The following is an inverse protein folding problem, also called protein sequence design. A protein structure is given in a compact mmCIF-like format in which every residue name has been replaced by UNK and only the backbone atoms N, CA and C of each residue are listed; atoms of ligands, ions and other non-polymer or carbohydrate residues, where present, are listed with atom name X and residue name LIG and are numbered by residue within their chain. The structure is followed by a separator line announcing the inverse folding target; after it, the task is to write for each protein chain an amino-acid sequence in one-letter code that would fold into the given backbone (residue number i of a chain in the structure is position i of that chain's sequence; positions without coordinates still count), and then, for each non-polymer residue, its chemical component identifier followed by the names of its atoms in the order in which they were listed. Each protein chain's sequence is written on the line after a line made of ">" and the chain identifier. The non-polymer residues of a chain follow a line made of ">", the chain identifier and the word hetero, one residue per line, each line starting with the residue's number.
data_IF_582818608246
#
_entry.id   IF_582818608246
#
_cell.length_a   1.000
_cell.length_b   1.000
_cell.length_c   1.000
_cell.angle_alpha   90.00
_cell.angle_beta   90.00
_cell.angle_gamma   90.00
#
_symmetry.space_group_name_H-M   'P 1'
#
loop_
_entity.id
_entity.type
_entity.pdbx_description
1 polymer ?
#
# COMPACT_ATOMS: atom_id res chain seq x y z
N UNK A 1 15.22 28.78 0.63
CA UNK A 1 16.54 28.98 1.40
C UNK A 1 16.18 27.32 2.48
N UNK A 2 16.73 26.13 1.05
CA UNK A 2 17.33 24.90 2.30
C UNK A 2 18.19 24.98 2.34
N UNK A 3 18.53 24.80 3.83
CA UNK A 3 19.15 24.51 4.34
C UNK A 3 19.18 23.25 4.25
N UNK A 4 20.69 22.82 4.02
CA UNK A 4 20.91 21.46 3.83
C UNK A 4 21.11 20.60 4.84
N UNK A 5 19.95 20.47 5.99
CA UNK A 5 20.56 19.54 6.89
C UNK A 5 20.78 18.31 7.02
N UNK A 6 22.11 18.38 6.81
CA UNK A 6 22.83 16.84 6.52
C UNK A 6 22.45 16.13 7.99
N UNK A 7 21.50 15.05 7.60
CA UNK A 7 21.22 13.90 8.82
C UNK A 7 22.02 13.44 9.54
N UNK A 8 22.27 13.74 10.56
CA UNK A 8 23.88 13.03 10.90
C UNK A 8 23.13 11.86 11.51
N UNK A 9 24.44 11.02 10.43
CA UNK A 9 24.20 9.47 11.02
C UNK A 9 24.53 9.02 11.77
N UNK A 10 25.89 9.22 12.62
CA UNK A 10 26.30 8.92 13.76
C UNK A 10 25.39 9.44 14.98
N UNK A 11 24.71 10.61 15.00
CA UNK A 11 24.10 10.77 16.36
C UNK A 11 22.94 9.86 16.01
N UNK A 12 21.82 9.58 14.87
CA UNK A 12 21.13 8.24 14.39
C UNK A 12 21.42 7.13 15.65
N UNK A 13 22.81 6.56 15.24
CA UNK A 13 23.36 5.44 15.19
C UNK A 13 23.27 5.24 16.93
N UNK A 14 24.16 6.75 17.65
CA UNK A 14 24.63 6.07 18.86
C UNK A 14 23.34 6.22 19.76
N UNK A 15 22.13 6.95 19.19
CA UNK A 15 20.95 7.33 20.20
C UNK A 15 20.21 5.34 20.18
N UNK A 16 20.61 4.58 18.57
CA UNK A 16 20.09 3.49 19.09
C UNK A 16 20.82 2.48 19.50
N UNK A 17 21.98 2.85 19.63
CA UNK A 17 23.07 2.32 20.59
C UNK A 17 22.46 1.78 21.98
N UNK A 18 22.13 3.15 22.42
CA UNK A 18 21.83 3.48 23.69
C UNK A 18 20.49 2.64 24.06
N UNK A 19 19.43 2.77 22.88
CA UNK A 19 18.36 2.08 23.13
C UNK A 19 18.69 0.72 23.54
N UNK A 20 19.10 -0.27 22.68
CA UNK A 20 19.58 -1.48 22.37
C UNK A 20 20.39 -1.82 23.59
N UNK A 21 21.27 -1.38 23.77
CA UNK A 21 22.54 -1.80 24.96
C UNK A 21 21.85 -2.13 26.08
N UNK A 22 20.93 -2.20 26.67
CA UNK A 22 20.45 -3.49 27.69
C UNK A 22 19.72 -4.33 27.67
N UNK A 23 19.56 -4.32 25.97
CA UNK A 23 18.91 -5.73 25.44
C UNK A 23 19.62 -7.21 24.73
N UNK A 24 21.10 -6.39 24.31
CA UNK A 24 22.25 -7.26 23.34
C UNK A 24 22.33 -8.33 23.83
N UNK A 25 22.39 -8.84 25.31
CA UNK A 25 23.48 -9.57 26.09
C UNK A 25 21.70 -10.76 26.37
N UNK A 26 20.27 -10.32 26.31
CA UNK A 26 19.58 -11.09 26.59
C UNK A 26 18.95 -12.35 25.96
N UNK A 27 18.81 -13.61 26.19
CA UNK A 27 18.82 -14.64 25.94
C UNK A 27 17.12 -14.77 25.94
N UNK A 28 16.32 -13.61 26.10
CA UNK A 28 14.80 -13.66 25.85
C UNK A 28 14.67 -12.94 24.86
N UNK A 29 13.53 -12.58 24.58
CA UNK A 29 13.31 -11.97 23.29
C UNK A 29 13.50 -10.47 23.75
N UNK A 30 13.90 -9.40 22.65
CA UNK A 30 14.04 -8.32 22.77
C UNK A 30 12.69 -7.36 22.57
N UNK A 31 12.19 -6.67 23.56
CA UNK A 31 10.67 -5.91 23.62
C UNK A 31 10.77 -4.78 21.63
N UNK A 32 11.56 -5.48 20.81
CA UNK A 32 11.55 -5.08 19.70
C UNK A 32 10.67 -5.76 18.86
N UNK A 33 9.38 -4.76 17.80
CA UNK A 33 9.17 -5.43 16.48
C UNK A 33 10.34 -5.80 15.91
N UNK A 34 10.12 -7.02 14.42
CA UNK A 34 10.83 -7.29 14.24
C UNK A 34 11.00 -6.28 12.78
N UNK A 35 10.64 -5.31 12.89
CA UNK A 35 10.43 -4.12 11.48
C UNK A 35 11.13 -3.06 12.22
N UNK A 36 11.20 -3.20 13.69
CA UNK A 36 11.78 -1.95 14.21
C UNK A 36 13.79 -2.23 14.45
N UNK A 37 13.99 -3.69 14.68
CA UNK A 37 15.31 -4.69 14.48
C UNK A 37 16.00 -4.59 12.95
N UNK A 38 14.27 -4.37 11.94
CA UNK A 38 14.93 -4.63 10.31
C UNK A 38 15.77 -2.50 10.08
N UNK A 39 14.75 -1.48 10.66
CA UNK A 39 14.88 -0.63 10.39
C UNK A 39 16.37 -0.09 11.16
N UNK A 40 16.85 -0.86 12.23
CA UNK A 40 18.43 -0.52 13.16
C UNK A 40 19.52 -1.37 12.26
N UNK A 41 19.10 -2.35 11.89
CA UNK A 41 20.02 -3.06 11.00
C UNK A 41 20.26 -2.60 10.05
N UNK A 42 19.32 -2.28 8.85
CA UNK A 42 19.63 -1.14 7.69
C UNK A 42 20.48 0.34 8.32
N UNK A 43 19.98 1.27 9.21
CA UNK A 43 20.43 2.21 10.03
C UNK A 43 22.31 1.67 9.85
N UNK A 44 22.48 0.71 10.86
CA UNK A 44 24.10 0.14 10.79
C UNK A 44 24.94 -0.61 9.93
N UNK A 45 24.28 -0.98 8.82
CA UNK A 45 24.73 -1.48 7.63
C UNK A 45 25.22 -0.17 6.93
N UNK A 46 24.38 1.05 6.89
CA UNK A 46 24.92 2.01 6.61
C UNK A 46 26.52 2.66 6.52
N UNK A 47 27.42 2.15 5.48
CA UNK A 47 29.34 2.17 6.05
C UNK A 47 29.54 3.70 5.72
N UNK A 48 28.40 4.81 4.85
CA UNK A 48 29.00 5.95 4.32
C UNK A 48 27.91 6.73 4.26
N UNK A 49 27.43 8.16 4.80
CA UNK A 49 26.64 8.92 5.25
C UNK A 49 25.94 8.90 3.85
N UNK A 50 25.89 8.25 2.67
CA UNK A 50 25.28 8.19 1.96
C UNK A 50 24.19 7.23 1.75
N UNK A 51 23.12 7.46 1.55
CA UNK A 51 21.61 6.66 1.47
C UNK A 51 21.79 5.38 0.35
N UNK A 52 22.79 4.86 0.17
CA UNK A 52 22.71 3.82 -0.55
C UNK A 52 22.30 2.26 0.05
N UNK A 53 21.54 1.81 -0.88
CA UNK A 53 20.67 0.68 -0.58
C UNK A 53 21.71 -0.51 -0.04
N UNK A 54 20.50 -1.66 0.50
CA UNK A 54 21.68 -2.68 1.38
C UNK A 54 21.22 -3.82 1.25
N UNK A 55 21.63 -4.64 0.91
CA UNK A 55 20.99 -5.83 0.34
C UNK A 55 20.01 -6.39 2.01
N UNK A 56 19.10 -7.02 2.20
CA UNK A 56 18.58 -7.41 3.49
C UNK A 56 19.46 -8.21 4.53
N UNK A 57 20.44 -9.33 3.77
CA UNK A 57 21.11 -10.07 4.68
C UNK A 57 21.82 -9.04 5.59
N UNK A 58 22.00 -8.05 5.02
CA UNK A 58 23.05 -6.97 6.34
C UNK A 58 22.55 -6.89 6.98
N UNK A 59 21.21 -6.69 6.89
CA UNK A 59 20.37 -5.93 8.61
C UNK A 59 20.14 -7.20 9.16
N UNK A 60 19.51 -8.68 8.53
CA UNK A 60 19.29 -9.79 9.17
C UNK A 60 20.38 -10.21 9.79
N UNK A 61 22.46 -10.17 9.39
CA UNK A 61 23.12 -10.47 9.86
C UNK A 61 23.63 -9.78 10.97
N UNK A 62 23.73 -7.93 11.19
CA UNK A 62 23.74 -6.96 12.65
C UNK A 62 22.82 -7.80 13.40
N UNK A 63 21.12 -7.98 13.52
CA UNK A 63 20.42 -8.28 13.94
C UNK A 63 21.08 -10.00 14.98
N UNK A 64 21.57 -10.82 14.12
CA UNK A 64 22.07 -12.09 14.46
C UNK A 64 23.35 -11.98 15.57
N UNK A 65 23.69 -10.56 15.09
CA UNK A 65 25.49 -10.69 15.72
C UNK A 65 24.91 -9.67 16.53
N UNK A 66 23.65 -8.85 17.00
CA UNK A 66 23.93 -8.32 18.09
C UNK A 66 23.28 -8.21 19.25
N UNK A 67 22.08 -9.86 18.75
CA UNK A 67 21.03 -9.65 19.84
C UNK A 67 21.30 -11.32 19.87
N UNK A 68 21.45 -11.58 21.52
CA UNK A 68 22.21 -13.09 21.55
C UNK A 68 21.37 -13.86 21.47
N UNK A 69 19.98 -13.73 21.81
CA UNK A 69 18.34 -14.17 21.64
C UNK A 69 18.36 -14.28 20.40
N UNK A 70 17.93 -13.74 19.17
CA UNK A 70 18.49 -14.32 17.57
C UNK A 70 19.66 -14.97 17.01
N UNK A 71 20.70 -14.65 18.11
CA UNK A 71 21.95 -15.26 17.21
C UNK A 71 21.69 -17.25 18.45
N UNK A 72 21.24 -17.21 19.03
CA UNK A 72 20.85 -18.34 19.55
C UNK A 72 19.50 -19.36 19.16
N UNK A 73 18.90 -18.74 18.59
CA UNK A 73 17.66 -19.34 17.80
C UNK A 73 18.58 -19.46 16.02
N UNK A 74 19.33 -18.68 15.14
CA UNK A 74 19.50 -18.96 14.62
C UNK A 74 20.60 -20.10 14.32
N UNK A 75 21.42 -20.42 15.30
CA UNK A 75 22.37 -21.93 15.86
C UNK A 75 21.86 -22.65 16.03
N UNK A 76 20.78 -22.89 17.08
CA UNK A 76 19.70 -23.73 17.49
C UNK A 76 19.10 -24.23 15.83
N UNK A 77 18.79 -23.52 14.96
CA UNK A 77 18.01 -23.46 13.40
C UNK A 77 19.09 -24.42 12.75
N UNK A 78 20.12 -23.49 12.70
CA UNK A 78 21.32 -24.70 11.60
C UNK A 78 21.59 -26.11 12.71
N UNK A 79 21.86 -26.27 13.58
CA UNK A 79 22.16 -27.14 14.62
C UNK A 79 21.37 -28.35 14.37
N UNK A 80 20.37 -28.41 14.22
CA UNK A 80 18.55 -28.77 14.73
C UNK A 80 18.07 -29.64 12.93
N UNK A 81 18.82 -29.36 12.33
CA UNK A 81 18.49 -29.50 10.66
C UNK A 81 16.62 -29.45 10.66
N UNK A 82 16.18 -28.87 11.95
CA UNK A 82 14.54 -28.08 11.70
C UNK A 82 14.06 -26.77 11.23
N UNK A 83 13.95 -27.42 9.66
CA UNK A 83 13.07 -26.58 8.90
C UNK A 83 11.84 -25.46 9.46
N UNK A 84 11.61 -25.87 10.09
CA UNK A 84 10.23 -25.16 10.87
C UNK A 84 10.66 -23.70 11.29
N UNK A 85 11.99 -23.89 12.44
CA UNK A 85 12.04 -22.83 13.18
C UNK A 85 12.37 -21.37 12.10
N UNK A 86 13.41 -21.94 11.35
CA UNK A 86 13.97 -20.89 9.85
C UNK A 86 12.50 -20.36 9.19
N UNK A 87 11.86 -21.13 9.36
CA UNK A 87 10.66 -20.43 8.19
C UNK A 87 9.89 -19.70 9.17
N UNK A 88 9.77 -19.61 10.17
CA UNK A 88 8.98 -18.70 11.23
C UNK A 88 9.63 -17.40 10.92
N UNK A 89 11.16 -17.28 11.65
CA UNK A 89 12.08 -15.96 11.71
C UNK A 89 12.11 -15.30 9.98
N UNK A 90 11.97 -15.67 9.08
CA UNK A 90 12.12 -15.46 7.83
C UNK A 90 10.73 -15.10 7.46
N UNK A 91 9.66 -15.94 7.54
CA UNK A 91 8.49 -15.37 7.40
C UNK A 91 7.93 -14.16 8.42
N UNK A 92 8.32 -13.84 9.83
CA UNK A 92 7.55 -12.46 10.30
C UNK A 92 8.91 -11.34 9.50
N UNK A 93 9.94 -11.98 8.93
CA UNK A 93 10.93 -10.73 8.26
C UNK A 93 10.44 -10.62 6.87
N UNK A 94 9.43 -11.30 6.27
CA UNK A 94 8.59 -11.13 5.13
C UNK A 94 7.51 -10.41 5.81
N UNK A 95 6.57 -10.81 6.21
CA UNK A 95 5.74 -9.87 6.81
C UNK A 95 5.84 -8.15 7.45
N UNK A 96 7.16 -8.55 7.67
CA UNK A 96 7.52 -7.01 8.46
C UNK A 96 7.81 -6.03 7.48
N UNK A 97 8.50 -6.60 6.11
CA UNK A 97 8.64 -5.92 4.90
C UNK A 97 7.81 -5.91 3.63
N UNK A 98 6.14 -6.18 4.69
CA UNK A 98 5.10 -6.04 4.07
C UNK A 98 4.31 -5.38 4.87
N UNK A 99 4.58 -4.79 5.76
CA UNK A 99 4.05 -3.84 6.38
C UNK A 99 4.45 -2.39 5.98
N UNK A 100 3.45 -1.46 5.40
CA UNK A 100 3.19 -0.57 4.87
C UNK A 100 3.78 1.08 5.51
N UNK A 101 3.98 0.74 6.95
CA UNK A 101 4.39 1.72 7.46
C UNK A 101 5.88 1.73 7.82
N UNK A 102 6.49 0.82 7.44
CA UNK A 102 8.52 0.34 7.36
C UNK A 102 8.64 1.28 6.47
N UNK A 103 9.62 2.57 7.39
CA UNK A 103 10.09 3.74 6.94
C UNK A 103 11.24 2.79 5.47
N UNK A 104 11.38 2.10 4.78
CA UNK A 104 11.85 1.59 3.35
C UNK A 104 11.44 1.28 2.05
N UNK A 105 12.50 1.57 1.26
CA UNK A 105 12.59 1.33 0.27
C UNK A 105 13.11 0.60 -0.66
N UNK A 106 12.52 -0.13 -1.67
CA UNK A 106 12.85 -1.59 -2.09
C UNK A 106 13.93 -0.97 -2.89
N UNK A 107 14.65 -1.19 -3.84
CA UNK A 107 15.65 -1.04 -4.83
C UNK A 107 16.17 -2.41 -6.06
N UNK A 108 16.15 -2.48 -7.13
CA UNK A 108 16.58 -3.54 -7.96
C UNK A 108 18.31 -3.38 -8.16
N UNK A 109 18.45 -3.93 -8.55
CA UNK A 109 20.20 -3.77 -9.03
C UNK A 109 19.47 -4.30 -10.17
N UNK A 110 20.04 -3.77 -11.19
CA UNK A 110 20.17 -4.16 -12.52
C UNK A 110 21.96 -5.34 -13.29
N UNK A 111 21.56 -5.36 -14.18
CA UNK A 111 22.63 -6.42 -14.89
C UNK A 111 23.94 -5.53 -15.11
N UNK A 112 23.61 -4.19 -15.12
CA UNK A 112 24.55 -3.26 -15.07
C UNK A 112 25.35 -2.67 -14.08
N UNK A 113 24.85 -3.41 -13.05
CA UNK A 113 25.23 -2.78 -11.43
C UNK A 113 24.45 -1.39 -11.54
N UNK A 114 23.87 -0.90 -11.88
CA UNK A 114 23.03 0.20 -11.46
C UNK A 114 22.02 -0.27 -10.71
N UNK A 115 21.28 0.89 -9.83
CA UNK A 115 19.84 0.62 -8.95
C UNK A 115 19.36 1.27 -8.96
N UNK A 116 17.72 0.59 -9.31
CA UNK A 116 16.65 1.71 -9.82
C UNK A 116 15.63 0.83 -8.67
N UNK A 117 14.96 2.49 -8.38
CA UNK A 117 14.07 1.62 -7.00
C UNK A 117 13.16 0.37 -7.76
N UNK A 118 12.92 -0.33 -6.56
CA UNK A 118 11.85 -1.30 -6.35
C UNK A 118 10.57 -1.47 -7.27
N UNK A 119 10.38 -2.28 -8.60
CA UNK A 119 8.96 -2.22 -9.09
C UNK A 119 8.32 -3.11 -7.68
N UNK A 120 7.43 -2.57 -6.90
CA UNK A 120 6.44 -3.25 -6.50
C UNK A 120 5.36 -4.23 -7.43
N UNK A 121 6.11 -4.98 -7.70
CA UNK A 121 5.77 -6.11 -8.94
C UNK A 121 6.58 -7.57 -8.76
N UNK A 122 7.47 -7.11 -9.19
CA UNK A 122 8.78 -8.48 -9.17
C UNK A 122 9.03 -8.96 -9.29
N UNK A 123 8.42 -10.07 -8.50
CA UNK A 123 8.97 -11.17 -7.86
C UNK A 123 10.51 -11.79 -8.09
N UNK A 124 11.31 -10.77 -8.23
CA UNK A 124 12.64 -10.55 -7.64
C UNK A 124 13.20 -11.20 -6.90
N UNK A 125 13.88 -12.63 -7.15
CA UNK A 125 14.83 -13.30 -6.31
C UNK A 125 15.10 -12.37 -5.00
N UNK A 126 15.01 -12.80 -3.56
CA UNK A 126 14.81 -12.01 -2.71
C UNK A 126 16.33 -11.55 -2.64
N UNK A 127 16.93 -12.28 -3.00
CA UNK A 127 18.91 -11.82 -2.44
C UNK A 127 19.28 -11.16 -3.37
N UNK A 128 18.33 -10.57 -4.70
CA UNK A 128 18.88 -9.38 -5.71
C UNK A 128 18.46 -7.91 -4.79
N UNK A 129 17.05 -7.83 -4.07
CA UNK A 129 16.75 -6.51 -3.80
C UNK A 129 17.27 -6.00 -2.28
N UNK A 130 17.81 -5.03 -2.96
CA UNK A 130 18.55 -3.82 -2.19
C UNK A 130 17.51 -3.54 -1.18
N UNK A 131 17.98 -2.80 -0.05
CA UNK A 131 16.81 -1.54 0.67
C UNK A 131 17.51 -0.74 1.51
N UNK A 132 16.95 0.76 1.30
CA UNK A 132 17.29 2.12 1.89
C UNK A 132 16.43 2.62 2.94
N UNK A 133 16.99 2.89 3.62
CA UNK A 133 16.07 3.58 5.03
C UNK A 133 15.97 5.56 4.75
N UNK A 134 14.69 5.60 4.75
CA UNK A 134 14.53 7.61 5.03
C UNK A 134 14.92 7.64 6.05
N UNK A 135 16.11 8.41 6.61
CA UNK A 135 16.54 8.73 7.67
C UNK A 135 15.29 9.26 8.31
N UNK A 136 15.12 10.40 8.31
CA UNK A 136 14.34 11.13 8.37
C UNK A 136 12.98 10.37 9.48
N UNK A 137 12.43 9.34 8.79
CA UNK A 137 11.26 8.65 9.62
C UNK A 137 11.91 7.44 10.36
N UNK A 138 12.92 7.07 10.41
CA UNK A 138 13.36 6.20 11.77
C UNK A 138 13.45 6.54 12.72
N UNK A 139 13.50 7.76 13.49
CA UNK A 139 13.54 8.30 14.75
C UNK A 139 11.98 8.17 14.92
N UNK A 140 10.87 8.93 14.40
CA UNK A 140 9.86 8.66 14.77
C UNK A 140 9.09 7.26 15.00
N UNK A 141 9.28 6.27 13.47
CA UNK A 141 9.21 5.31 13.46
C UNK A 141 9.79 4.13 14.81
N UNK A 142 11.07 4.41 15.42
CA UNK A 142 11.40 4.02 16.36
C UNK A 142 10.65 4.48 17.69
N UNK A 143 10.39 5.39 17.66
CA UNK A 143 10.06 6.14 19.01
C UNK A 143 11.06 6.96 19.31
N UNK A 144 12.32 7.36 18.82
CA UNK A 144 13.40 8.25 19.27
C UNK A 144 13.21 9.76 19.38
N UNK A 145 12.27 10.35 18.85
CA UNK A 145 12.05 11.67 19.06
C UNK A 145 11.46 11.55 20.37
N UNK A 146 12.06 11.90 21.21
CA UNK A 146 11.83 11.86 22.85
C UNK A 146 11.51 13.37 23.15
N UNK A 147 10.56 14.03 22.19
CA UNK A 147 9.68 15.40 22.59
C UNK A 147 8.55 14.67 22.58
N UNK A 148 7.68 13.63 23.31
CA UNK A 148 6.76 12.63 23.94
C UNK A 148 7.48 12.51 25.83
N UNK A 149 7.45 14.11 26.10
CA UNK A 149 6.81 14.18 26.97
C UNK A 149 5.33 13.81 26.76
N UNK A 150 4.74 13.07 26.60
CA UNK A 150 3.64 13.03 26.67
C UNK A 150 2.55 13.89 27.69
N UNK A 151 2.09 15.04 27.17
CA UNK A 151 1.65 16.33 27.91
C UNK A 151 0.94 15.29 28.73
N UNK A 152 0.33 15.74 29.79
CA UNK A 152 -0.70 14.63 30.88
C UNK A 152 -1.85 15.33 30.10
N UNK A 153 -2.16 16.37 29.61
CA UNK A 153 -3.26 16.63 29.33
C UNK A 153 -3.63 16.28 27.74
N UNK A 154 -4.57 16.07 27.09
CA UNK A 154 -5.24 15.26 26.21
C UNK A 154 -4.81 16.94 25.22
N UNK A 155 -4.24 16.67 23.61
CA UNK A 155 -4.28 17.58 22.64
C UNK A 155 -5.24 18.10 22.24
N UNK A 156 -6.11 19.44 22.38
CA UNK A 156 -7.04 19.99 22.30
C UNK A 156 -7.46 20.62 20.94
N UNK A 157 -7.94 18.89 19.70
CA UNK A 157 -7.86 18.79 18.79
C UNK A 157 -9.17 19.55 18.64
N UNK A 158 -10.24 20.16 18.80
CA UNK A 158 -11.48 20.67 18.58
C UNK A 158 -10.79 22.36 18.63
N UNK A 159 -10.30 22.72 19.43
CA UNK A 159 -9.83 23.98 19.79
C UNK A 159 -9.07 24.78 18.16
N UNK A 160 -8.16 23.77 17.76
CA UNK A 160 -7.56 24.26 16.29
C UNK A 160 -8.81 25.00 15.10
N UNK A 161 -8.20 25.63 14.57
CA UNK A 161 -8.99 26.15 13.57
C UNK A 161 -9.87 25.15 12.34
N UNK A 162 -10.67 24.89 11.43
CA UNK A 162 -10.87 23.70 11.04
C UNK A 162 -10.57 23.22 9.93
N UNK A 163 -9.12 24.42 9.34
CA UNK A 163 -8.58 23.95 8.17
C UNK A 163 -7.43 23.59 8.69
N UNK A 164 -6.86 23.51 9.96
CA UNK A 164 -5.31 22.72 10.75
C UNK A 164 -6.20 21.34 11.08
N UNK A 165 -7.12 21.18 11.73
CA UNK A 165 -8.36 20.39 11.75
C UNK A 165 -8.26 19.40 10.33
N UNK A 166 -8.83 19.80 9.08
CA UNK A 166 -8.64 19.04 8.25
C UNK A 166 -6.95 18.18 7.29
N UNK A 167 -6.29 19.24 7.72
CA UNK A 167 -4.97 18.80 7.52
C UNK A 167 -4.29 17.86 8.29
N UNK A 168 -4.77 18.39 9.48
CA UNK A 168 -4.73 16.53 10.63
C UNK A 168 -5.47 15.46 10.16
N UNK A 169 -6.48 15.71 9.59
CA UNK A 169 -7.20 14.05 8.83
C UNK A 169 -6.62 13.95 7.89
N UNK A 170 -6.54 14.88 6.88
CA UNK A 170 -5.99 14.38 5.36
C UNK A 170 -4.56 13.59 5.81
N UNK A 171 -3.84 13.79 6.92
CA UNK A 171 -2.68 13.11 7.23
C UNK A 171 -2.70 12.03 7.40
N UNK A 172 -4.05 11.68 8.68
CA UNK A 172 -4.19 10.67 9.50
C UNK A 172 -4.75 9.79 8.56
N UNK A 173 -5.94 9.76 7.57
CA UNK A 173 -6.42 9.08 7.03
C UNK A 173 -5.99 8.56 5.47
N UNK A 174 -5.25 9.69 4.99
CA UNK A 174 -4.56 9.88 3.99
C UNK A 174 -3.75 8.62 3.50
N UNK A 175 -3.95 7.41 2.92
CA UNK A 175 -3.28 6.54 2.39
C UNK A 175 -2.47 6.62 0.94
N UNK A 176 -1.22 5.99 1.13
CA UNK A 176 -0.35 6.07 -0.22
C UNK A 176 -1.25 6.10 -1.61
N UNK A 177 -1.03 7.44 -2.91
CA UNK A 177 -1.57 7.14 -3.70
C UNK A 177 -1.82 5.70 -4.71
N UNK A 178 -1.00 4.81 -4.05
CA UNK A 178 -1.31 3.52 -4.27
C UNK A 178 -2.74 2.70 -4.39
N UNK A 179 -3.32 3.17 -3.83
CA UNK A 179 -4.91 2.68 -3.57
C UNK A 179 -4.68 1.98 -2.51
N UNK A 180 -6.29 1.74 -1.67
CA UNK A 180 -6.64 0.88 -0.56
C UNK A 180 -7.34 0.31 -1.11
N UNK A 181 -7.12 -1.25 -0.38
CA UNK A 181 -7.57 -2.22 -0.57
C UNK A 181 -8.49 -2.71 0.89
N UNK A 182 -9.98 -3.66 1.03
CA UNK A 182 -10.47 -4.37 2.39
C UNK A 182 -10.00 -5.44 2.08
N UNK A 183 -9.32 -6.25 2.67
CA UNK A 183 -9.23 -7.74 2.90
C UNK A 183 -9.84 -8.37 4.21
N UNK A 184 -10.72 -9.47 4.41
CA UNK A 184 -10.99 -9.49 5.30
C UNK A 184 -9.87 -10.54 5.80
N UNK A 185 -9.31 -10.66 7.27
CA UNK A 185 -8.74 -11.30 7.92
C UNK A 185 -9.38 -11.98 9.02
N UNK A 186 -8.76 -13.10 10.04
CA UNK A 186 -9.04 -13.73 11.16
C UNK A 186 -9.35 -12.56 12.47
N UNK A 187 -8.49 -11.38 11.99
CA UNK A 187 -9.02 -10.38 13.47
C UNK A 187 -9.34 -9.26 13.31
N UNK A 188 -10.54 -9.16 12.02
CA UNK A 188 -11.59 -8.14 11.23
C UNK A 188 -11.36 -7.80 9.82
N UNK A 189 -11.52 -6.86 9.33
CA UNK A 189 -11.21 -5.68 7.91
C UNK A 189 -10.56 -5.38 8.30
N UNK A 190 -9.26 -5.38 7.44
CA UNK A 190 -7.64 -5.32 7.54
C UNK A 190 -7.83 -4.04 6.01
N UNK A 191 -6.88 -2.64 6.39
CA UNK A 191 -6.79 -2.14 5.24
C UNK A 191 -5.67 -2.80 4.62
N UNK A 192 -5.56 -2.55 3.05
CA UNK A 192 -4.56 -3.55 2.20
C UNK A 192 -3.72 -2.46 1.67
N UNK A 193 -2.28 -1.95 1.25
CA UNK A 193 -2.22 -1.28 0.14
C UNK A 193 -1.62 -1.62 -1.14
N UNK A 194 -1.62 -1.23 -2.62
CA UNK A 194 -0.77 -2.05 -3.56
C UNK A 194 0.48 -1.98 -3.18
N UNK A 195 1.04 -0.74 -2.83
CA UNK A 195 2.69 -0.29 -3.03
C UNK A 195 2.83 1.09 -1.50
N UNK A 196 4.43 0.77 -1.95
CA UNK A 196 4.81 1.74 -0.45
C UNK A 196 5.01 3.24 -1.18
N UNK A 197 5.47 3.21 -2.73
CA UNK A 197 5.47 4.38 -3.27
C UNK A 197 4.28 4.87 -3.22
N UNK A 198 4.25 6.25 -2.56
CA UNK A 198 2.84 7.21 -2.54
C UNK A 198 2.59 7.86 -3.63
N UNK A 199 3.63 8.05 -4.66
CA UNK A 199 3.16 9.17 -5.71
C UNK A 199 3.23 7.54 -7.36
N UNK A 200 3.17 6.34 -7.18
CA UNK A 200 3.17 5.55 -8.41
C UNK A 200 1.92 5.48 -8.81
N UNK A 201 1.66 6.08 -10.16
CA UNK A 201 0.86 5.60 -10.58
C UNK A 201 0.66 3.80 -11.07
N UNK A 202 -0.94 3.65 -11.07
CA UNK A 202 -1.13 2.24 -11.07
C UNK A 202 -0.69 1.43 -11.89
N UNK A 203 -0.72 2.47 -13.29
CA UNK A 203 0.04 2.20 -14.94
C UNK A 203 0.66 0.50 -14.79
N UNK A 204 0.76 -0.23 -13.69
CA UNK A 204 1.57 -1.45 -14.59
C UNK A 204 0.78 -2.68 -13.63
N UNK A 205 -0.44 -2.42 -13.44
CA UNK A 205 -1.18 -3.35 -12.10
C UNK A 205 -2.16 -4.33 -13.24
N UNK A 206 -1.06 -4.80 -14.36
CA UNK A 206 -1.50 -5.69 -15.34
C UNK A 206 -1.13 -7.34 -14.16
N UNK A 207 -2.08 -7.86 -14.51
CA UNK A 207 -1.64 -9.95 -13.97
C UNK A 207 -1.09 -10.20 -15.35
N UNK A 208 0.04 -10.14 -16.10
CA UNK A 208 0.19 -10.85 -17.07
C UNK A 208 0.06 -12.56 -16.20
N UNK A 209 -0.79 -13.28 -17.08
CA UNK A 209 -0.25 -14.68 -16.88
C UNK A 209 1.07 -14.96 -17.80
N UNK A 210 1.95 -15.14 -16.45
CA UNK A 210 3.15 -15.72 -17.38
C UNK A 210 2.94 -17.27 -18.46
N UNK A 211 2.87 -17.56 -19.18
CA UNK A 211 2.56 -19.07 -20.01
C UNK A 211 2.40 -20.26 -18.53
N UNK A 212 3.69 -20.04 -18.16
CA UNK A 212 3.43 -20.99 -16.94
C UNK A 212 2.59 -21.53 -16.43
N UNK A 213 2.13 -22.50 -16.33
CA UNK A 213 0.91 -23.32 -15.83
C UNK A 213 0.89 -23.56 -14.15
N UNK A 214 1.81 -22.84 -13.61
CA UNK A 214 1.54 -22.32 -12.12
C UNK A 214 0.38 -22.02 -12.27
N UNK A 215 -1.21 -22.63 -11.66
CA UNK A 215 -2.35 -22.67 -11.44
C UNK A 215 -2.54 -21.10 -10.48
N UNK A 216 -2.03 -20.37 -9.92
CA UNK A 216 -2.42 -18.79 -9.25
C UNK A 216 -1.19 -17.79 -10.01
N UNK A 217 -1.46 -17.13 -10.70
CA UNK A 217 -0.65 -15.77 -10.91
C UNK A 217 -0.36 -15.50 -9.60
N UNK A 218 0.42 -15.64 -8.74
CA UNK A 218 0.91 -15.18 -7.77
C UNK A 218 0.93 -13.25 -8.06
N UNK A 219 0.07 -12.58 -7.85
CA UNK A 219 -0.33 -11.06 -7.67
C UNK A 219 1.25 -11.31 -7.32
N UNK A 220 1.55 -10.46 -8.55
CA UNK A 220 3.36 -10.07 -8.65
C UNK A 220 3.23 -8.27 -7.95
N UNK A 221 2.15 -7.62 -7.24
CA UNK A 221 1.56 -6.89 -6.37
C UNK A 221 1.90 -7.58 -4.93
N UNK A 222 3.00 -7.28 -4.31
CA UNK A 222 3.23 -7.39 -3.10
C UNK A 222 2.27 -6.67 -1.94
N UNK A 223 1.03 -7.05 -1.83
CA UNK A 223 -0.21 -6.13 -1.13
C UNK A 223 0.60 -6.21 0.07
N UNK A 224 0.69 -4.74 0.62
CA UNK A 224 1.02 -4.30 1.82
C UNK A 224 -0.32 -4.32 2.88
N UNK A 225 -0.38 -4.90 3.83
CA UNK A 225 -0.36 -4.87 4.93
C UNK A 225 -0.47 -3.97 6.00
N UNK A 226 -1.88 -3.09 5.86
CA UNK A 226 -2.15 -1.70 6.86
C UNK A 226 -2.75 -2.12 7.75
N UNK A 227 -3.08 -1.18 9.08
CA UNK A 227 -3.41 -1.26 10.33
C UNK A 227 -4.87 -2.44 9.69
N UNK A 228 -5.58 -2.56 10.77
CA UNK A 228 -6.98 -3.00 11.04
C UNK A 228 -8.09 -1.88 10.65
N UNK A 229 -9.07 -2.18 9.92
CA UNK A 229 -10.20 -0.52 9.89
C UNK A 229 -10.25 -0.46 10.90
N UNK A 230 -10.46 -0.92 12.08
CA UNK A 230 -10.81 -0.29 13.10
C UNK A 230 -9.95 0.50 13.74
N UNK A 231 -8.72 0.46 13.45
CA UNK A 231 -7.76 1.04 14.59
C UNK A 231 -7.47 2.64 13.40
N UNK A 232 -7.51 1.80 11.76
CA UNK A 232 -7.43 3.16 11.08
C UNK A 232 -8.29 4.71 11.17
N UNK A 233 -9.80 3.62 11.21
CA UNK A 233 -10.97 4.49 11.31
C UNK A 233 -11.11 5.17 13.00
N UNK A 234 -10.61 4.62 13.83
CA UNK A 234 -10.73 4.95 15.12
C UNK A 234 -10.98 6.23 15.54
N UNK A 235 -10.45 7.28 15.04
CA UNK A 235 -10.54 8.99 14.97
C UNK A 235 -12.16 8.95 14.52
N UNK A 236 -12.37 8.15 13.60
CA UNK A 236 -14.12 8.96 13.28
C UNK A 236 -15.28 7.98 14.41
N UNK A 237 -14.58 7.87 15.33
CA UNK A 237 -15.39 6.91 16.37
C UNK A 237 -15.43 7.97 17.45
N UNK A 238 -14.18 8.74 17.92
CA UNK A 238 -14.31 9.87 19.12
C UNK A 238 -15.26 10.42 19.55
N UNK A 239 -15.48 11.65 18.13
CA UNK A 239 -16.92 12.62 18.47
C UNK A 239 -17.45 12.54 16.88
N UNK A 240 -18.73 13.18 17.19
CA UNK A 240 -19.91 13.32 15.92
C UNK A 240 -19.08 14.54 15.00
N UNK A 241 -18.69 15.35 15.90
CA UNK A 241 -18.09 17.12 14.88
C UNK A 241 -16.93 15.95 14.06
N UNK A 242 -16.03 15.20 14.69
CA UNK A 242 -14.70 14.65 13.74
C UNK A 242 -14.89 13.86 13.08
N UNK A 243 -16.13 12.80 13.37
CA UNK A 243 -16.53 12.07 11.89
C UNK A 243 -17.28 13.18 10.53
N UNK A 244 -17.89 13.70 11.43
CA UNK A 244 -18.60 14.35 10.29
C UNK A 244 -17.76 15.53 9.01
N UNK A 245 -16.43 15.93 10.14
CA UNK A 245 -15.39 16.73 9.53
C UNK A 245 -14.31 15.38 8.53
N UNK A 246 -13.99 14.24 9.02
CA UNK A 246 -13.23 13.46 8.68
C UNK A 246 -13.65 12.65 7.63
N UNK A 247 -14.83 11.99 7.89
CA UNK A 247 -15.86 11.09 7.12
C UNK A 247 -15.71 11.26 5.61
N UNK A 248 -15.68 12.70 5.47
CA UNK A 248 -15.70 12.91 3.76
C UNK A 248 -14.29 12.72 3.10
N UNK A 249 -13.26 13.04 4.40
CA UNK A 249 -12.03 13.36 3.61
C UNK A 249 -11.42 12.00 3.35
N UNK A 250 -11.69 10.68 4.12
CA UNK A 250 -11.51 9.14 3.89
C UNK A 250 -11.17 8.87 2.41
N UNK A 251 -12.75 8.90 2.01
CA UNK A 251 -13.46 8.64 1.16
C UNK A 251 -12.95 9.87 -0.09
N UNK A 252 -12.82 10.99 -0.23
CA UNK A 252 -12.31 11.50 -1.27
C UNK A 252 -10.55 11.49 -1.62
N UNK A 253 -10.06 11.25 -0.47
CA UNK A 253 -8.40 11.31 -0.95
C UNK A 253 -8.25 10.02 -1.68
N UNK A 254 -8.73 9.12 -0.92
CA UNK A 254 -8.46 7.43 -0.75
C UNK A 254 -8.70 7.20 -2.66
N UNK A 255 -8.09 6.64 -3.33
CA UNK A 255 -8.28 5.47 -4.43
C UNK A 255 -8.54 3.76 -3.86
N UNK A 256 -9.90 3.78 -3.85
CA UNK A 256 -10.85 2.34 -3.59
C UNK A 256 -10.17 1.34 -4.70
N UNK A 257 -9.38 0.50 -4.29
CA UNK A 257 -9.13 -0.56 -5.04
C UNK A 257 -10.05 -1.94 -4.75
N UNK A 258 -10.84 -2.98 -6.15
CA UNK A 258 -11.01 -3.80 -6.06
C UNK A 258 -10.38 -4.60 -7.32
N UNK A 259 -10.27 -5.47 -6.70
CA UNK A 259 -9.67 -6.96 -7.49
C UNK A 259 -10.78 -7.98 -8.26
N UNK A 260 -12.24 -7.45 -8.12
CA UNK A 260 -13.04 -8.46 -9.12
C UNK A 260 -14.50 -7.56 -8.97
N UNK A 261 -15.22 -7.60 -9.65
CA UNK A 261 -16.85 -6.96 -9.57
C UNK A 261 -17.36 -7.41 -8.22
N UNK A 262 -17.14 -8.49 -8.01
CA UNK A 262 -17.80 -9.01 -6.86
C UNK A 262 -17.37 -8.72 -5.45
N UNK A 263 -15.93 -8.25 -5.39
CA UNK A 263 -15.59 -7.08 -4.29
C UNK A 263 -15.88 -6.17 -4.37
N UNK A 264 -16.11 -5.29 -5.45
CA UNK A 264 -16.86 -3.82 -5.77
C UNK A 264 -18.14 -3.90 -5.06
N UNK A 265 -18.78 -4.64 -5.35
CA UNK A 265 -20.68 -5.38 -5.09
C UNK A 265 -20.44 -5.81 -3.38
N UNK A 266 -19.89 -6.40 -2.96
CA UNK A 266 -19.58 -7.14 -1.49
C UNK A 266 -19.23 -5.48 -0.78
N UNK A 267 -18.22 -5.18 -1.33
CA UNK A 267 -18.18 -3.31 -0.85
C UNK A 267 -19.28 -2.55 -0.69
N UNK A 268 -20.06 -2.15 -1.77
CA UNK A 268 -21.30 -1.71 -1.96
C UNK A 268 -22.42 -2.09 -1.02
N UNK A 269 -22.77 -3.63 -0.43
CA UNK A 269 -23.93 -3.91 0.18
C UNK A 269 -23.48 -3.51 1.47
N UNK A 270 -22.08 -3.41 2.18
CA UNK A 270 -21.72 -3.05 3.58
C UNK A 270 -21.89 -2.05 3.73
N UNK A 271 -21.51 -0.84 2.53
CA UNK A 271 -21.42 0.41 3.12
C UNK A 271 -22.52 1.35 2.60
N UNK A 272 -22.78 2.39 3.87
CA UNK A 272 -24.13 3.24 3.28
C UNK A 272 -24.36 3.92 2.20
N UNK A 273 -25.43 4.25 1.41
CA UNK A 273 -25.90 4.71 0.75
C UNK A 273 -24.68 6.48 0.46
N UNK A 274 -24.88 6.80 1.61
CA UNK A 274 -24.14 8.19 2.19
C UNK A 274 -22.65 7.99 2.31
N UNK A 275 -21.94 7.18 2.15
CA UNK A 275 -20.76 6.87 2.25
C UNK A 275 -20.27 6.69 1.02
N UNK A 276 -20.71 6.02 0.18
CA UNK A 276 -20.89 5.36 -1.54
C UNK A 276 -21.31 6.91 -1.69
N UNK A 277 -21.45 7.77 -2.11
CA UNK A 277 -21.73 9.26 -2.65
C UNK A 277 -20.53 9.59 -1.90
N UNK A 278 -19.44 9.51 -1.32
CA UNK A 278 -18.70 10.34 -0.89
C UNK A 278 -17.16 9.60 -1.51
N UNK A 279 -17.05 8.73 -2.32
CA UNK A 279 -16.11 7.89 -2.99
C UNK A 279 -15.74 8.72 -4.18
N UNK A 280 -14.71 9.21 -4.12
CA UNK A 280 -14.46 10.39 -5.63
C UNK A 280 -13.42 9.64 -6.84
N UNK A 281 -12.57 8.51 -5.76
CA UNK A 281 -11.72 7.49 -6.99
C UNK A 281 -11.95 6.09 -7.03
N UNK A 282 -12.04 5.57 -8.04
CA UNK A 282 -12.07 3.71 -7.90
C UNK A 282 -11.04 3.27 -9.10
N UNK A 283 -10.67 1.76 -8.35
CA UNK A 283 -9.81 1.45 -9.65
C UNK A 283 -10.24 -0.07 -9.32
N UNK A 284 -10.65 -0.52 -10.51
CA UNK A 284 -11.03 -2.15 -10.57
C UNK A 284 -10.23 -2.94 -11.34
N UNK A 285 -10.05 -4.04 -11.09
CA UNK A 285 -9.33 -5.01 -12.30
C UNK A 285 -10.13 -5.82 -12.64
N UNK A 286 -10.33 -6.31 -13.97
CA UNK A 286 -11.26 -7.04 -14.14
C UNK A 286 -10.56 -8.49 -15.15
N UNK A 287 -10.52 -8.75 -14.68
CA UNK A 287 -10.50 -10.50 -14.25
C UNK A 287 -11.51 -11.42 -14.73
N UNK A 288 -11.66 -11.75 -16.09
CA UNK A 288 -12.74 -12.31 -16.46
C UNK A 288 -13.14 -13.95 -15.73
N UNK A 289 -12.26 -14.41 -14.84
CA UNK A 289 -12.49 -15.36 -13.73
C UNK A 289 -13.63 -14.77 -12.60
N UNK A 290 -14.00 -13.87 -12.54
CA UNK A 290 -14.51 -13.68 -10.73
C UNK A 290 -16.10 -12.87 -11.31
N UNK A 291 -16.92 -13.42 -11.39
CA UNK A 291 -18.36 -12.68 -10.91
C UNK A 291 -19.69 -12.51 -11.60
N UNK A 292 -20.86 -13.07 -11.45
CA UNK A 292 -22.06 -13.52 -11.65
C UNK A 292 -22.67 -12.17 -11.51
N UNK A 293 -22.54 -10.74 -11.20
CA UNK A 293 -23.08 -9.75 -10.77
C UNK A 293 -22.35 -8.18 -11.90
N UNK A 294 -21.53 -8.24 -12.91
CA UNK A 294 -21.01 -7.11 -13.07
C UNK A 294 -22.50 -6.13 -13.32
N UNK A 295 -23.26 -6.21 -13.32
CA UNK A 295 -24.44 -4.95 -14.26
C UNK A 295 -24.59 -4.57 -12.52
N UNK A 296 -24.69 -5.19 -11.57
CA UNK A 296 -25.09 -4.75 -9.97
C UNK A 296 -24.07 -3.36 -9.61
N UNK A 297 -22.52 -4.40 -9.75
CA UNK A 297 -21.59 -2.88 -9.56
C UNK A 297 -21.39 -2.31 -10.16
N UNK A 298 -21.54 -1.83 -11.86
CA UNK A 298 -21.95 -1.10 -12.44
C UNK A 298 -22.86 0.09 -11.97
N UNK A 299 -24.18 -0.76 -11.84
CA UNK A 299 -25.08 0.65 -11.30
C UNK A 299 -25.07 0.95 -10.24
N UNK A 300 -23.89 0.83 -9.31
CA UNK A 300 -23.33 1.23 -7.84
C UNK A 300 -22.37 2.20 -8.18
N UNK A 301 -21.59 1.83 -9.34
CA UNK A 301 -20.76 2.96 -9.76
C UNK A 301 -21.27 3.93 -10.08
N UNK A 302 -22.16 4.10 -11.10
CA UNK A 302 -23.28 4.87 -11.96
C UNK A 302 -23.55 5.51 -10.55
N UNK A 303 -24.07 5.03 -9.27
CA UNK A 303 -24.87 5.80 -8.61
C UNK A 303 -23.89 6.33 -7.67
N UNK A 304 -22.58 6.77 -7.76
CA UNK A 304 -21.42 7.14 -6.86
C UNK A 304 -21.59 8.61 -7.69
N UNK A 305 -22.51 9.86 -6.94
CA UNK A 305 -22.77 10.85 -7.72
C UNK A 305 -21.25 11.56 -7.69
N UNK A 306 -20.19 11.64 -6.32
CA UNK A 306 -18.68 12.65 -6.22
C UNK A 306 -17.81 12.17 -7.10
N UNK A 307 -18.02 10.92 -7.67
CA UNK A 307 -17.14 9.95 -8.50
C UNK A 307 -16.38 10.80 -9.39
N UNK A 308 -14.94 10.83 -9.44
CA UNK A 308 -14.41 12.30 -10.35
C UNK A 308 -13.45 11.19 -10.94
N UNK A 309 -12.73 10.32 -10.52
CA UNK A 309 -11.89 8.92 -11.37
C UNK A 309 -11.92 7.74 -11.27
N UNK A 310 -12.07 6.92 -12.23
CA UNK A 310 -12.22 5.61 -12.52
C UNK A 310 -11.15 4.95 -13.06
N UNK A 311 -10.25 3.85 -12.97
CA UNK A 311 -9.70 3.46 -13.23
C UNK A 311 -9.62 2.13 -13.69
N UNK A 312 -9.72 1.41 -14.53
CA UNK A 312 -10.33 0.19 -15.19
C UNK A 312 -9.39 -0.75 -15.71
N UNK A 313 -8.51 -1.31 -15.39
CA UNK A 313 -7.52 -2.67 -15.50
C UNK A 313 -8.30 -3.57 -15.96
N UNK A 314 -7.56 -3.78 -17.24
CA UNK A 314 -8.17 -4.93 -18.26
C UNK A 314 -6.89 -5.39 -19.00
N UNK A 315 -6.96 -6.83 -18.87
CA UNK A 315 -6.41 -7.73 -20.00
C UNK A 315 -6.97 -8.44 -21.04
N UNK A 316 -6.85 -7.72 -22.58
CA UNK A 316 -7.64 -8.34 -23.58
C UNK A 316 -7.17 -9.75 -23.86
N UNK A 317 -5.73 -10.12 -23.38
CA UNK A 317 -5.17 -11.25 -24.14
C UNK A 317 -5.70 -12.20 -22.86
N UNK A 318 -6.23 -12.26 -21.71
CA UNK A 318 -6.97 -13.18 -20.80
C UNK A 318 -8.44 -13.51 -21.81
N UNK A 319 -9.02 -13.18 -22.55
CA UNK A 319 -10.45 -12.81 -23.66
C UNK A 319 -10.10 -14.57 -23.94
N UNK A 320 -10.80 -15.45 -23.73
CA UNK A 320 -10.66 -16.79 -23.97
C UNK A 320 -11.69 -16.37 -25.45
N UNK A 321 -11.32 -16.98 -26.74
CA UNK A 321 -12.24 -16.61 -27.95
C UNK A 321 -13.65 -17.41 -27.62
N UNK A 322 -14.48 -17.26 -27.39
CA UNK A 322 -15.61 -18.04 -27.06
C UNK A 322 -16.80 -17.72 -26.00
N UNK A 323 -15.64 -16.58 -24.87
CA UNK A 323 -16.75 -16.57 -23.93
C UNK A 323 -17.58 -15.02 -24.22
N UNK A 324 -18.92 -15.67 -24.61
CA UNK A 324 -20.07 -14.61 -24.78
C UNK A 324 -20.25 -13.97 -23.40
N UNK A 325 -19.54 -12.96 -22.85
CA UNK A 325 -19.81 -11.96 -21.91
C UNK A 325 -21.02 -10.86 -22.38
N UNK A 326 -22.22 -10.95 -21.27
CA UNK A 326 -23.35 -10.22 -21.95
C UNK A 326 -23.12 -8.74 -21.01
N UNK A 327 -23.59 -7.98 -22.21
CA UNK A 327 -23.82 -6.65 -21.40
C UNK A 327 -22.59 -5.69 -21.61
N UNK A 328 -21.16 -5.88 -20.55
CA UNK A 328 -20.32 -5.25 -20.34
C UNK A 328 -19.62 -4.63 -21.34
N UNK A 329 -19.76 -5.35 -22.76
CA UNK A 329 -19.72 -5.57 -23.93
C UNK A 329 -19.97 -4.30 -24.58
N UNK A 330 -20.97 -3.20 -24.19
CA UNK A 330 -21.08 -2.57 -25.08
C UNK A 330 -20.88 -1.29 -23.65
N UNK A 331 -20.15 -1.00 -22.73
CA UNK A 331 -19.59 0.14 -22.17
C UNK A 331 -20.97 1.14 -21.75
N UNK A 332 -22.05 0.50 -21.63
CA UNK A 332 -23.19 1.76 -21.85
C UNK A 332 -23.01 2.42 -20.20
N UNK A 333 -22.46 1.57 -19.29
CA UNK A 333 -22.12 2.18 -18.21
C UNK A 333 -21.18 3.23 -17.82
N UNK A 334 -20.11 2.68 -19.19
CA UNK A 334 -18.92 3.66 -19.04
C UNK A 334 -19.23 5.17 -19.92
N UNK A 335 -20.80 4.96 -20.39
CA UNK A 335 -20.73 6.12 -21.05
C UNK A 335 -21.64 7.28 -20.32
N UNK A 336 -22.28 6.28 -19.13
CA UNK A 336 -22.69 7.12 -18.53
C UNK A 336 -22.04 7.91 -17.10
N UNK A 337 -20.61 6.97 -17.01
CA UNK A 337 -19.54 8.07 -16.61
C UNK A 337 -19.07 8.82 -17.38
N UNK A 338 -18.71 9.00 -18.99
CA UNK A 338 -18.10 9.87 -19.63
C UNK A 338 -18.99 10.96 -19.59
N UNK A 339 -20.62 10.83 -19.55
CA UNK A 339 -21.50 12.32 -19.57
C UNK A 339 -21.74 12.95 -18.04
N UNK A 340 -21.07 11.90 -17.30
CA UNK A 340 -20.70 12.69 -16.32
C UNK A 340 -19.43 13.75 -15.93
N UNK A 341 -18.41 13.67 -17.24
CA UNK A 341 -17.21 14.02 -17.12
C UNK A 341 -15.89 13.21 -15.89
N UNK A 342 -16.84 12.11 -15.49
CA UNK A 342 -15.42 11.06 -14.83
C UNK A 342 -14.26 10.90 -15.37
N UNK A 343 -13.15 11.22 -15.06
CA UNK A 343 -11.88 10.82 -15.74
C UNK A 343 -11.80 9.30 -15.23
N UNK A 344 -11.68 8.60 -17.04
CA UNK A 344 -11.74 7.57 -17.10
C UNK A 344 -10.40 6.97 -17.80
N UNK A 345 -9.42 6.19 -17.23
CA UNK A 345 -8.20 6.08 -17.25
C UNK A 345 -8.33 4.20 -17.36
N UNK A 346 -8.06 3.39 -18.62
CA UNK A 346 -8.01 2.29 -19.03
C UNK A 346 -6.67 2.30 -18.94
N UNK A 347 -6.20 0.44 -18.52
CA UNK A 347 -4.71 0.62 -18.28
C UNK A 347 -4.24 -1.00 -19.00
N UNK A 348 -3.63 -1.46 -18.61
CA UNK A 348 -3.08 -2.87 -19.66
C UNK A 348 -3.70 -2.91 -21.45
N UNK A 349 -3.19 -4.34 -21.63
CA UNK A 349 -3.10 -4.15 -23.46
C UNK A 349 -4.64 -4.70 -23.77
N UNK A 350 -5.27 -3.49 -23.79
CA UNK A 350 -7.28 -3.57 -24.29
C UNK A 350 -7.08 -2.63 -25.33
N UNK A 351 -6.51 -2.45 -26.28
CA UNK A 351 -6.54 -1.63 -27.64
C UNK A 351 -8.09 -1.33 -28.25
N UNK A 352 -9.01 -2.40 -28.11
CA UNK A 352 -10.27 -1.74 -28.32
C UNK A 352 -11.56 -1.59 -27.48
N UNK A 353 -10.69 -1.06 -25.88
CA UNK A 353 -11.92 -0.51 -25.10
C UNK A 353 -11.53 0.68 -24.85
N UNK A 354 -10.03 0.92 -25.10
CA UNK A 354 -9.39 2.47 -25.20
C UNK A 354 -10.37 3.24 -26.46
N UNK A 355 -9.59 2.57 -27.40
CA UNK A 355 -10.44 3.15 -28.78
C UNK A 355 -12.42 3.90 -28.49
N UNK A 356 -12.72 2.33 -27.62
CA UNK A 356 -13.98 2.87 -27.67
C UNK A 356 -14.24 4.08 -26.31
N UNK A 357 -13.80 4.20 -25.80
CA UNK A 357 -13.50 5.22 -24.59
C UNK A 357 -13.25 6.53 -25.54
N UNK A 358 -12.28 6.38 -26.28
CA UNK A 358 -11.92 7.77 -26.72
C UNK A 358 -12.63 7.76 -27.91
N UNK A 359 -13.65 7.49 -28.40
CA UNK A 359 -14.37 7.39 -29.47
C UNK A 359 -15.53 7.81 -29.17
N UNK A 360 -15.92 7.20 -27.98
CA UNK A 360 -17.26 7.74 -27.31
C UNK A 360 -17.15 9.60 -26.24
N UNK A 361 -16.28 9.77 -25.45
CA UNK A 361 -15.26 10.84 -25.18
C UNK A 361 -15.11 11.99 -26.20
N UNK A 362 -14.58 11.85 -27.94
CA UNK A 362 -15.21 12.46 -28.64
C UNK A 362 -16.31 13.01 -29.44
N UNK A 363 -17.16 12.19 -29.40
CA UNK A 363 -18.49 12.01 -29.49
C UNK A 363 -19.10 13.14 -28.14
N UNK A 364 -19.57 12.99 -27.57
CA UNK A 364 -19.74 13.79 -26.22
C UNK A 364 -19.34 15.14 -26.59
N UNK A 365 -17.88 15.71 -26.90
CA UNK A 365 -17.11 16.75 -27.35
C UNK A 365 -17.74 17.38 -28.54
N UNK A 366 -18.23 16.85 -29.66
CA UNK A 366 -19.02 16.90 -30.42
C UNK A 366 -20.22 17.50 -30.55
N UNK A 367 -20.77 16.83 -29.88
CA UNK A 367 -22.52 17.39 -29.65
C UNK A 367 -22.01 18.80 -28.30
N UNK A 368 -21.21 18.56 -27.41
CA UNK A 368 -21.18 19.78 -26.72
C UNK A 368 -21.28 20.88 -27.22
N UNK A 369 -20.12 21.11 -28.85
CA UNK A 369 -19.45 22.48 -29.46
C UNK A 369 -20.40 22.91 -30.25
N UNK A 370 -21.69 21.78 -30.54
CA UNK A 370 -22.79 22.04 -31.86
C UNK A 370 -23.95 23.14 -30.55
N UNK A 371 -23.75 23.35 -29.53
CA UNK A 371 -25.11 23.68 -28.91
C UNK A 371 -24.01 24.96 -28.26
#
# INVERSE_FOLDING_TARGET
>A
MSGDQTFDLKSLQDEIQEMMSPHSALTKQPPFTIGQLLIMGFVFAKRTGRSQPQPLRSAKMWIVKTLEFYNNQAVADFCSSSVKRQVAFRSEIKKALEMWDLPVVGWESNALGGVRPATDGEQVDSYKKMWSVHLESVRTYLGLDARRDVAEEPFPLLDLPAELRVSIYELLLGMPRSGLMTEKSTDGARISLLSRDFERKLGNWCFHKTESRSRYPHSDFQKLAGPLASDHLAILLTSKQVCAEALPIFYRINTFIFLSWDNLATFCTKISMRRLMQIEHVAINWTQEHGSQPHQAANMIASMSRLQKFDLWLDESDREPGVRGGAIRRGDFLRDLIKRKVQITVHGDCPKLEALVRMEIGLLESRSAER
#
